data_IF_000379224167
#
_entry.id   IF_000379224167
#
_cell.length_a   1.000
_cell.length_b   1.000
_cell.length_c   1.000
_cell.angle_alpha   90.00
_cell.angle_beta   90.00
_cell.angle_gamma   90.00
#
_symmetry.space_group_name_H-M   'P 1'
#
loop_
_entity.id
_entity.type
_entity.pdbx_description
1 polymer ?
#
# COMPACT_ATOMS: atom_id res chain seq x y z
N UNK A 1 -9.93 -15.65 -9.63
CA UNK A 1 -8.25 -15.45 -8.70
C UNK A 1 -8.83 -14.00 -8.00
N UNK A 2 -8.22 -14.90 -6.54
CA UNK A 2 -8.23 -13.23 -5.47
C UNK A 2 -7.36 -13.28 -4.87
N UNK A 3 -7.45 -12.25 -3.85
CA UNK A 3 -5.80 -12.12 -2.98
C UNK A 3 -5.54 -13.02 -2.15
N UNK A 4 -6.48 -14.19 -1.59
CA UNK A 4 -6.61 -15.41 -1.04
C UNK A 4 -5.46 -16.40 -1.16
N UNK A 5 -5.15 -16.75 -2.31
CA UNK A 5 -4.17 -17.23 -2.81
C UNK A 5 -2.40 -16.73 -2.22
N UNK A 6 -2.73 -15.52 -1.62
CA UNK A 6 -0.83 -15.08 -1.37
C UNK A 6 -0.78 -15.21 0.22
N UNK A 7 0.80 -15.40 0.66
CA UNK A 7 1.11 -15.25 1.74
C UNK A 7 2.19 -14.49 1.66
N UNK A 8 2.80 -13.98 2.86
CA UNK A 8 3.89 -12.81 3.18
C UNK A 8 4.14 -13.23 4.65
N UNK A 9 5.54 -12.84 4.94
CA UNK A 9 5.96 -12.51 6.15
C UNK A 9 5.48 -11.51 7.32
N UNK A 10 4.76 -11.55 7.87
CA UNK A 10 4.64 -10.69 9.17
C UNK A 10 5.95 -9.82 9.39
N UNK A 11 5.88 -8.20 9.89
CA UNK A 11 7.11 -7.65 10.46
C UNK A 11 7.84 -7.96 11.22
N UNK A 12 7.73 -9.29 11.98
CA UNK A 12 8.23 -10.13 13.07
C UNK A 12 8.77 -11.34 12.31
N UNK A 13 8.64 -11.66 11.19
CA UNK A 13 8.83 -12.58 10.34
C UNK A 13 8.09 -14.29 10.38
N UNK A 14 6.77 -13.89 10.65
CA UNK A 14 6.41 -15.20 10.76
C UNK A 14 5.25 -15.34 9.31
N UNK A 15 4.88 -16.37 9.03
CA UNK A 15 4.33 -16.88 7.51
C UNK A 15 2.60 -16.56 8.13
N UNK A 16 2.27 -15.25 7.09
CA UNK A 16 1.15 -14.95 7.43
C UNK A 16 0.09 -14.96 6.16
N UNK A 17 -0.62 -15.93 5.95
CA UNK A 17 -1.74 -16.29 4.44
C UNK A 17 -2.81 -14.87 4.53
N UNK A 18 -3.09 -14.28 3.52
CA UNK A 18 -4.24 -13.08 3.37
C UNK A 18 -5.52 -13.98 3.62
N UNK A 19 -5.69 -15.24 2.85
CA UNK A 19 -6.84 -16.00 3.71
C UNK A 19 -7.39 -15.85 5.15
N UNK A 20 -6.44 -15.40 6.03
CA UNK A 20 -6.43 -15.13 7.43
C UNK A 20 -7.84 -13.68 7.53
N UNK A 21 -7.57 -13.35 6.99
CA UNK A 21 -8.52 -12.37 6.98
C UNK A 21 -9.84 -12.15 5.89
N UNK A 22 -10.12 -13.73 5.62
CA UNK A 22 -11.29 -13.76 4.85
C UNK A 22 -12.51 -12.74 5.62
N UNK A 23 -13.10 -12.72 4.81
CA UNK A 23 -14.88 -12.02 5.13
C UNK A 23 -14.45 -10.50 6.15
N UNK A 24 -13.06 -9.83 5.80
CA UNK A 24 -13.01 -8.30 6.30
C UNK A 24 -12.56 -8.10 4.59
N UNK A 25 -13.42 -6.35 4.71
CA UNK A 25 -12.51 -5.28 3.25
C UNK A 25 -11.20 -5.39 3.81
N UNK A 26 -10.21 -5.39 2.86
CA UNK A 26 -8.68 -5.03 3.05
C UNK A 26 -8.29 -3.71 2.52
N UNK A 27 -7.54 -3.07 2.78
CA UNK A 27 -7.04 -2.42 2.54
C UNK A 27 -5.19 -2.28 2.19
N UNK A 28 -4.52 -2.68 1.35
CA UNK A 28 -3.50 -3.27 0.91
C UNK A 28 -2.41 -1.56 0.41
N UNK A 29 -1.49 -1.62 1.61
CA UNK A 29 -0.82 -0.57 1.57
C UNK A 29 0.89 -0.59 0.63
N UNK A 30 1.10 -0.14 0.13
CA UNK A 30 3.05 0.05 0.52
C UNK A 30 3.25 0.93 0.88
N UNK A 31 3.93 1.54 2.23
CA UNK A 31 4.50 2.08 3.01
C UNK A 31 6.03 2.48 3.43
N UNK A 32 6.13 3.71 4.13
CA UNK A 32 7.56 4.25 3.92
C UNK A 32 7.98 4.86 5.10
N UNK A 33 8.81 4.99 6.11
CA UNK A 33 9.39 6.15 7.52
C UNK A 33 9.65 7.35 6.95
N UNK A 34 10.30 7.53 5.88
CA UNK A 34 10.89 8.75 5.34
C UNK A 34 10.55 9.67 3.96
N UNK A 35 8.82 9.10 3.71
CA UNK A 35 8.32 9.77 2.39
C UNK A 35 7.44 10.94 2.73
N UNK A 36 7.43 12.02 1.70
CA UNK A 36 6.07 13.09 2.06
C UNK A 36 5.17 13.02 2.64
N UNK A 37 4.63 11.31 1.92
CA UNK A 37 3.00 10.75 2.32
C UNK A 37 3.29 9.73 3.40
N UNK A 38 4.44 9.72 4.07
CA UNK A 38 4.37 9.19 5.38
C UNK A 38 3.65 9.71 7.02
N UNK A 39 2.53 10.92 6.61
CA UNK A 39 2.28 11.23 7.32
C UNK A 39 0.18 10.91 7.42
N UNK A 40 0.19 10.24 6.18
CA UNK A 40 -1.04 9.45 5.87
C UNK A 40 -1.06 8.10 6.40
N UNK A 41 -0.34 7.97 7.46
CA UNK A 41 -0.10 6.67 8.32
C UNK A 41 -1.05 7.31 9.73
N UNK A 42 -1.55 8.44 9.76
CA UNK A 42 -2.29 8.77 11.02
C UNK A 42 -3.74 8.71 9.98
N UNK A 43 -4.20 9.05 9.05
CA UNK A 43 -5.53 8.80 8.57
C UNK A 43 -5.92 7.18 8.45
N UNK A 44 -4.65 6.51 8.08
CA UNK A 44 -4.64 4.96 8.09
C UNK A 44 -5.02 4.27 9.01
N UNK A 45 -4.26 4.62 10.34
CA UNK A 45 -5.18 4.20 11.80
C UNK A 45 -5.84 4.69 12.29
N UNK A 46 -6.54 5.79 11.80
CA UNK A 46 -7.89 5.82 12.14
C UNK A 46 -9.55 5.47 11.57
N UNK A 47 -8.96 4.95 10.60
CA UNK A 47 -9.72 4.62 9.54
C UNK A 47 -9.70 3.10 10.05
N UNK A 48 -8.81 2.18 10.50
CA UNK A 48 -8.42 1.31 11.17
C UNK A 48 -8.93 0.98 12.35
N UNK A 49 -8.91 1.68 12.89
CA UNK A 49 -9.59 1.55 14.68
C UNK A 49 -11.25 1.72 14.08
N UNK A 50 -11.66 2.92 13.71
CA UNK A 50 -13.02 2.89 13.43
C UNK A 50 -13.72 1.78 12.68
N UNK A 51 -13.40 1.05 12.05
CA UNK A 51 -13.49 -0.17 11.29
C UNK A 51 -13.20 -1.56 11.39
N UNK A 52 -12.15 -1.40 12.29
CA UNK A 52 -11.52 -3.18 12.39
C UNK A 52 -12.24 -4.52 13.03
N UNK A 53 -13.64 -4.22 13.21
CA UNK A 53 -14.01 -5.46 13.39
C UNK A 53 -14.18 -6.47 11.61
N UNK A 54 -14.33 -4.98 11.30
CA UNK A 54 -14.93 -5.44 9.73
C UNK A 54 -14.11 -5.14 8.15
N UNK A 55 -12.76 -4.17 8.21
CA UNK A 55 -11.79 -3.73 7.76
C UNK A 55 -10.58 -3.87 8.13
N UNK A 56 -9.77 -3.97 7.71
CA UNK A 56 -8.19 -4.16 8.31
C UNK A 56 -6.91 -3.68 7.23
N UNK A 57 -5.97 -3.33 7.53
CA UNK A 57 -5.03 -2.61 6.40
C UNK A 57 -3.88 -3.66 6.98
N UNK A 58 -3.21 -3.69 5.87
CA UNK A 58 -2.05 -4.71 5.81
C UNK A 58 -1.14 -3.88 4.91
N UNK A 59 -0.03 -3.74 5.55
CA UNK A 59 1.28 -2.49 5.60
C UNK A 59 2.27 -3.23 4.99
N UNK A 60 3.01 -2.46 3.82
CA UNK A 60 4.18 -3.44 3.13
C UNK A 60 5.20 -2.36 2.80
N UNK A 61 6.03 -2.31 3.67
CA UNK A 61 7.06 -1.71 3.51
C UNK A 61 8.09 -1.60 2.28
N UNK A 62 8.15 -0.66 1.63
CA UNK A 62 8.84 -0.57 0.70
C UNK A 62 10.20 0.52 0.47
N UNK A 63 11.62 0.01 0.29
CA UNK A 63 12.93 0.71 -0.04
C UNK A 63 13.10 1.28 -1.39
N UNK A 64 12.15 0.86 -2.42
CA UNK A 64 12.44 1.35 -3.48
C UNK A 64 12.03 2.65 -4.46
N UNK A 65 11.56 3.83 -3.64
CA UNK A 65 11.18 4.96 -4.11
C UNK A 65 12.37 5.90 -3.03
N UNK A 66 13.34 6.29 -3.51
CA UNK A 66 14.87 7.20 -3.21
C UNK A 66 14.90 6.48 -1.73
N UNK A 67 14.85 5.24 -1.58
CA UNK A 67 15.18 4.29 -0.27
C UNK A 67 14.71 5.28 0.83
N UNK A 68 13.37 5.38 1.07
CA UNK A 68 12.61 6.26 1.89
C UNK A 68 12.20 5.49 2.94
N UNK A 69 12.63 4.38 2.95
CA UNK A 69 12.13 3.01 4.32
C UNK A 69 13.39 2.22 4.33
N UNK A 70 14.38 2.75 4.96
CA UNK A 70 15.91 1.81 4.52
C UNK A 70 16.41 1.45 6.11
N UNK A 71 15.21 1.00 6.87
CA UNK A 71 15.54 0.78 8.33
C UNK A 71 15.52 -0.73 8.14
N UNK A 72 15.81 -1.74 9.07
CA UNK A 72 15.10 -2.95 9.63
C UNK A 72 13.70 -3.28 9.59
N UNK A 73 13.12 -4.41 9.52
CA UNK A 73 11.75 -4.57 10.11
C UNK A 73 11.84 -4.01 11.20
N UNK A 74 12.44 -4.07 12.56
CA UNK A 74 12.19 -3.44 13.92
C UNK A 74 12.23 -2.43 13.65
N UNK A 75 13.19 -1.99 13.26
CA UNK A 75 12.94 0.07 13.24
C UNK A 75 11.88 0.12 12.60
N UNK A 76 11.16 -0.25 11.23
CA UNK A 76 10.03 0.20 10.75
C UNK A 76 9.04 -0.07 11.79
N UNK A 77 8.62 -0.96 12.34
CA UNK A 77 7.70 -1.59 13.35
C UNK A 77 7.66 -0.18 14.70
N UNK A 78 9.05 -0.04 14.87
CA UNK A 78 9.23 1.08 16.20
C UNK A 78 8.71 2.20 15.81
N UNK A 79 8.99 2.74 14.26
CA UNK A 79 9.01 4.40 13.75
C UNK A 79 7.38 3.81 13.76
N UNK A 80 6.76 3.17 13.11
CA UNK A 80 4.95 3.30 12.93
C UNK A 80 4.44 3.36 14.33
N UNK A 81 4.65 2.55 15.45
CA UNK A 81 4.09 2.55 16.63
C UNK A 81 4.53 3.76 17.73
N UNK A 82 5.60 4.22 17.16
CA UNK A 82 6.29 5.10 18.09
C UNK A 82 6.02 7.00 17.72
N UNK A 83 5.32 6.72 16.17
CA UNK A 83 5.24 8.07 15.32
C UNK A 83 3.59 8.21 15.40
N UNK A 84 2.89 6.85 15.20
CA UNK A 84 1.55 6.97 14.64
C UNK A 84 0.46 6.00 15.21
N UNK A 85 1.08 5.37 16.42
CA UNK A 85 0.48 4.57 16.93
C UNK A 85 -0.30 3.17 16.48
N UNK A 86 0.35 2.46 15.06
CA UNK A 86 0.16 1.93 14.02
C UNK A 86 -0.27 0.89 14.48
N UNK A 87 -1.42 0.13 14.52
CA UNK A 87 -1.97 -1.40 15.53
C UNK A 87 -2.10 -2.06 14.10
N UNK A 88 -2.50 -1.69 12.88
CA UNK A 88 -3.13 -2.76 11.92
C UNK A 88 -1.21 -3.58 11.71
N UNK A 89 -1.70 -4.44 11.27
CA UNK A 89 -1.06 -5.82 10.58
C UNK A 89 0.59 -5.00 9.62
N UNK A 90 1.55 -4.93 9.72
CA UNK A 90 2.87 -4.78 8.87
C UNK A 90 3.14 -5.90 8.78
N UNK A 91 3.99 -5.98 7.68
CA UNK A 91 4.94 -7.04 6.40
C UNK A 91 6.06 -6.90 6.46
N UNK A 92 6.54 -7.75 6.77
CA UNK A 92 8.41 -7.61 6.00
C UNK A 92 8.69 -6.87 5.16
N UNK A 93 9.34 -5.96 4.42
CA UNK A 93 9.82 -4.86 3.75
C UNK A 93 9.88 -5.89 2.65
N UNK A 94 9.83 -5.71 1.70
CA UNK A 94 9.57 -6.33 0.18
C UNK A 94 9.66 -5.17 -1.03
N UNK A 95 9.77 -5.54 -1.98
CA UNK A 95 9.94 -4.87 -3.37
C UNK A 95 8.37 -5.13 -3.92
N UNK A 96 7.90 -4.29 -4.27
CA UNK A 96 6.48 -3.83 -5.02
C UNK A 96 6.19 -3.38 -6.60
N UNK A 97 7.79 -3.72 -7.18
CA UNK A 97 7.85 -3.37 -8.45
C UNK A 97 9.31 -3.92 -8.82
N UNK A 98 9.17 -4.26 -10.40
CA UNK A 98 10.67 -4.60 -11.51
C UNK A 98 10.34 -6.48 -10.73
N UNK A 99 12.12 -6.57 -10.77
CA UNK A 99 12.25 -7.82 -10.80
C UNK A 99 11.80 -8.60 -10.27
N UNK A 100 12.30 -8.29 -8.96
CA UNK A 100 12.15 -9.15 -7.28
C UNK A 100 10.40 -8.73 -6.64
N UNK A 101 9.82 -8.48 -7.34
CA UNK A 101 8.76 -7.89 -6.83
C UNK A 101 7.80 -8.86 -6.25
N UNK A 102 7.24 -8.45 -5.00
CA UNK A 102 6.70 -9.49 -4.09
C UNK A 102 4.75 -10.11 -5.44
N UNK A 103 4.81 -11.42 -5.73
CA UNK A 103 3.67 -11.86 -6.30
C UNK A 103 2.77 -10.93 -6.28
N UNK A 104 2.21 -10.84 -4.85
CA UNK A 104 0.61 -10.27 -4.32
C UNK A 104 0.98 -8.73 -5.60
N UNK A 105 1.41 -8.25 -5.01
CA UNK A 105 2.30 -6.94 -6.07
C UNK A 105 1.79 -6.97 -7.49
N UNK A 106 2.71 -7.86 -8.53
CA UNK A 106 2.21 -7.97 -9.54
C UNK A 106 1.18 -8.41 -9.89
N UNK A 107 0.61 -9.33 -8.72
CA UNK A 107 -1.61 -9.51 -8.85
C UNK A 107 -2.27 -8.42 -9.02
N UNK A 108 -2.05 -7.48 -7.72
CA UNK A 108 -2.48 -6.45 -7.41
C UNK A 108 -2.26 -5.42 -8.82
N UNK A 109 -1.58 -5.32 -9.04
CA UNK A 109 -1.26 -4.06 -10.59
C UNK A 109 -1.91 -4.23 -12.02
N UNK A 110 -1.90 -5.98 -11.66
CA UNK A 110 -2.23 -6.40 -13.22
C UNK A 110 -3.71 -6.24 -12.71
N UNK A 111 -4.61 -6.58 -11.83
CA UNK A 111 -5.97 -6.62 -11.16
C UNK A 111 -6.40 -5.01 -11.73
N UNK A 112 -5.87 -3.92 -10.97
CA UNK A 112 -5.93 -2.67 -11.25
C UNK A 112 -5.06 -1.43 -11.52
N UNK A 113 -5.02 -1.72 -13.33
CA UNK A 113 -3.59 -0.92 -13.72
C UNK A 113 -4.07 0.35 -13.57
N UNK A 114 -2.41 1.43 -13.46
CA UNK A 114 -2.45 2.65 -13.44
C UNK A 114 -3.13 3.40 -14.58
N UNK A 115 -3.84 4.21 -14.22
CA UNK A 115 -4.84 5.34 -14.99
C UNK A 115 -4.19 6.37 -15.44
N UNK A 116 -2.70 6.35 -15.47
CA UNK A 116 -1.84 7.77 -16.08
C UNK A 116 -1.86 8.50 -14.70
N UNK A 117 -1.14 9.70 -15.11
CA UNK A 117 -1.28 11.28 -14.08
C UNK A 117 -1.78 11.92 -14.90
N UNK A 118 -2.19 12.85 -14.39
CA UNK A 118 -2.82 14.16 -14.66
C UNK A 118 -2.11 15.32 -14.60
N UNK A 119 -1.59 15.71 -15.27
CA UNK A 119 -0.18 16.50 -15.57
C UNK A 119 -0.90 17.75 -15.82
N UNK A 120 -2.45 18.32 -14.98
CA UNK A 120 -2.54 19.65 -15.19
C UNK A 120 -2.68 19.83 -13.10
N UNK A 121 -2.90 18.37 -12.52
CA UNK A 121 -2.43 18.09 -11.17
C UNK A 121 -1.40 18.83 -11.09
N UNK A 122 -0.70 19.72 -9.93
CA UNK A 122 0.72 19.92 -9.51
C UNK A 122 1.46 18.89 -8.67
N UNK A 123 0.49 18.10 -8.08
CA UNK A 123 1.52 16.99 -7.81
C UNK A 123 1.41 15.82 -8.31
N UNK A 124 0.79 15.81 -8.77
CA UNK A 124 0.53 14.49 -9.94
C UNK A 124 1.95 14.77 -10.98
N UNK A 125 1.78 16.09 -11.20
CA UNK A 125 3.02 16.33 -12.89
C UNK A 125 4.17 16.02 -11.64
N UNK A 126 4.79 16.32 -10.39
CA UNK A 126 5.45 16.22 -9.64
C UNK A 126 6.37 14.85 -9.73
N UNK A 127 5.29 13.79 -9.62
CA UNK A 127 5.20 12.48 -9.67
C UNK A 127 5.62 11.77 -10.48
N UNK A 128 5.04 12.27 -11.98
CA UNK A 128 5.24 12.24 -13.31
C UNK A 128 6.71 12.60 -13.45
N UNK A 129 7.52 13.59 -13.59
CA UNK A 129 8.54 14.27 -13.67
C UNK A 129 9.73 13.35 -12.77
N UNK A 130 9.60 12.85 -11.56
CA UNK A 130 10.38 12.48 -11.53
C UNK A 130 10.55 10.98 -11.51
N UNK A 131 9.63 10.36 -11.98
CA UNK A 131 9.46 8.55 -12.70
C UNK A 131 10.36 9.10 -13.52
N UNK A 132 9.75 10.04 -14.41
CA UNK A 132 10.67 10.04 -16.21
C UNK A 132 12.08 10.23 -15.95
N UNK A 133 12.28 11.13 -15.22
CA UNK A 133 14.02 11.45 -14.90
C UNK A 133 14.60 10.38 -13.82
N UNK A 134 14.10 9.74 -12.65
CA UNK A 134 14.92 8.42 -11.98
C UNK A 134 14.39 6.93 -12.30
N UNK A 135 13.04 7.00 -12.86
CA UNK A 135 12.71 5.76 -13.11
C UNK A 135 12.18 5.13 -14.36
N UNK A 136 13.04 5.78 -15.49
CA UNK A 136 11.86 5.85 -16.73
C UNK A 136 11.09 4.34 -17.59
N UNK A 137 12.38 3.49 -16.17
CA UNK A 137 11.61 1.98 -17.30
C UNK A 137 9.95 1.78 -16.34
N UNK A 138 9.77 2.57 -15.34
CA UNK A 138 8.32 2.57 -14.75
C UNK A 138 7.24 3.49 -15.53
N UNK A 139 7.52 4.56 -16.23
CA UNK A 139 6.60 5.00 -16.28
C UNK A 139 5.73 5.14 -16.86
N UNK A 140 5.83 4.07 -18.42
CA UNK A 140 4.51 3.85 -19.26
C UNK A 140 3.56 2.46 -18.74
N UNK A 141 4.34 1.79 -17.61
CA UNK A 141 3.67 0.50 -16.99
C UNK A 141 2.49 0.78 -16.19
N UNK A 142 2.21 -0.27 -15.59
CA UNK A 142 0.88 -0.37 -14.57
C UNK A 142 1.80 -0.56 -13.50
N UNK A 143 2.93 -0.37 -13.07
CA UNK A 143 3.66 -0.62 -11.63
C UNK A 143 3.04 0.62 -10.55
N UNK A 144 3.68 0.16 -9.42
CA UNK A 144 3.35 1.08 -8.16
C UNK A 144 4.22 2.32 -8.83
N UNK A 145 3.51 3.39 -8.59
CA UNK A 145 4.29 4.75 -8.66
C UNK A 145 4.95 5.27 -7.99
N UNK A 146 4.67 5.39 -6.34
CA UNK A 146 5.46 6.11 -5.41
C UNK A 146 4.72 5.15 -3.98
N UNK A 147 5.21 5.51 -2.89
CA UNK A 147 5.00 4.90 -1.37
C UNK A 147 3.67 5.21 -1.35
N UNK A 148 2.70 4.96 -0.48
CA UNK A 148 1.17 4.65 -0.29
C UNK A 148 0.56 4.91 -1.39
N UNK A 149 0.49 3.90 -2.65
CA UNK A 149 -0.31 3.58 -3.17
C UNK A 149 -1.35 2.49 -2.39
N UNK A 150 -2.50 2.12 -2.77
CA UNK A 150 -3.51 1.13 -1.69
C UNK A 150 -4.58 0.62 -2.73
N UNK A 151 -5.10 -0.80 -2.49
CA UNK A 151 -5.34 -1.35 -3.24
C UNK A 151 -6.51 -1.28 -2.25
N UNK A 152 -7.94 -1.20 -2.23
CA UNK A 152 -8.92 -1.85 -2.02
C UNK A 152 -9.86 -3.21 -2.36
N UNK A 153 -9.69 -4.25 -1.64
CA UNK A 153 -10.36 -5.20 -1.51
C UNK A 153 -11.51 -5.55 -0.84
N UNK A 154 -12.60 -6.05 -1.92
CA UNK A 154 -13.55 -6.97 -0.70
C UNK A 154 -13.39 -7.87 -0.24
N UNK A 155 -14.76 -8.99 0.35
CA UNK A 155 -14.94 -9.80 1.52
C UNK A 155 -14.42 -11.03 0.85
N UNK A 156 -14.65 -10.78 -0.31
CA UNK A 156 -14.59 -12.25 -0.73
C UNK A 156 -13.06 -12.07 -1.49
N UNK A 157 -12.25 -10.88 -1.59
CA UNK A 157 -10.93 -11.03 -1.51
C UNK A 157 -10.61 -10.59 -3.10
N UNK A 158 -11.67 -10.20 -3.73
CA UNK A 158 -11.60 -9.20 -5.33
C UNK A 158 -11.16 -7.75 -5.43
N UNK A 159 -10.19 -7.66 -5.99
CA UNK A 159 -9.23 -6.36 -5.87
C UNK A 159 -10.68 -5.45 -6.67
N UNK A 160 -11.56 -3.90 -5.94
CA UNK A 160 -11.84 -3.62 -6.74
C UNK A 160 -11.81 -2.18 -6.96
N UNK A 161 -10.69 -1.24 -6.25
CA UNK A 161 -10.35 -0.52 -6.79
C UNK A 161 -8.43 0.28 -5.94
N UNK A 162 -7.69 0.54 -7.37
CA UNK A 162 -6.74 1.44 -7.13
C UNK A 162 -6.68 2.43 -6.55
N UNK A 163 -5.85 3.34 -5.48
CA UNK A 163 -5.49 4.42 -5.78
C UNK A 163 -4.34 4.96 -5.10
N UNK A 164 -3.78 5.57 -5.66
CA UNK A 164 -2.60 6.26 -6.14
C UNK A 164 -2.04 7.05 -5.09
N UNK A 165 -0.63 6.90 -4.51
CA UNK A 165 0.12 7.85 -3.86
C UNK A 165 -0.74 8.91 -3.26
N UNK A 166 -1.09 9.96 -4.02
CA UNK A 166 -1.50 11.33 -3.29
C UNK A 166 -3.35 11.68 -3.12
N UNK A 167 -3.81 9.97 -3.10
CA UNK A 167 -5.43 9.92 -2.36
C UNK A 167 -5.40 9.30 -1.41
N UNK A 168 -5.77 10.53 -0.21
CA UNK A 168 -5.61 10.24 0.95
C UNK A 168 -6.30 9.46 1.72
N UNK A 169 -6.20 8.90 2.91
CA UNK A 169 -7.51 7.90 3.46
C UNK A 169 -9.13 8.45 3.76
N UNK A 170 -8.63 9.47 3.72
CA UNK A 170 -10.24 10.39 4.11
C UNK A 170 -11.03 10.28 2.79
N UNK A 171 -10.45 10.28 1.78
CA UNK A 171 -11.21 10.13 0.34
C UNK A 171 -11.24 9.10 -0.09
N UNK A 172 -10.75 7.78 0.44
CA UNK A 172 -10.94 6.18 0.19
C UNK A 172 -12.11 5.95 1.24
N UNK A 173 -12.57 6.61 2.35
CA UNK A 173 -13.53 6.09 3.55
C UNK A 173 -14.63 5.70 2.83
N UNK A 174 -15.36 6.81 2.13
CA UNK A 174 -16.87 6.03 1.70
C UNK A 174 -16.51 5.15 0.94
N UNK A 175 -15.58 4.60 -0.06
CA UNK A 175 -15.57 3.53 -0.51
C UNK A 175 -15.70 2.32 0.37
N UNK A 176 -14.79 2.16 0.99
CA UNK A 176 -14.78 1.21 2.13
C UNK A 176 -16.27 1.11 2.76
N UNK A 177 -16.58 1.83 3.11
CA UNK A 177 -18.18 2.10 3.87
C UNK A 177 -18.70 0.94 3.07
N UNK A 178 -18.77 1.69 1.40
CA UNK A 178 -19.79 0.53 0.48
C UNK A 178 -19.74 -0.91 0.65
N UNK A 179 -18.38 -1.34 0.74
CA UNK A 179 -18.38 -2.87 1.00
C UNK A 179 -18.36 -3.41 2.89
N UNK A 180 -18.64 -2.83 3.37
CA UNK A 180 -18.77 -3.41 4.98
C UNK A 180 -19.85 -3.77 4.93
#
# INVERSE_FOLDING_TARGET
>A
MNVYGFNAKSITGEDTFLEDYKGKVILIVNTASKCGFTAQFEGLEKLYEKYKDQFVILGFPSNQFRGQDPGTNAEIQNFCLLNFGVSFPLFERVDVRGENSHPLFDYLTNAKPFKGFNLDDELESKFYNITKEEYPEFLDDDSIKWNFTKFLISKEGKVIERYDSWVTPEEIEKDIVKLL
#
